data_IF_601322464851
#
_entry.id   IF_601322464851
#
_cell.length_a   1.000
_cell.length_b   1.000
_cell.length_c   1.000
_cell.angle_alpha   90.00
_cell.angle_beta   90.00
_cell.angle_gamma   90.00
#
_symmetry.space_group_name_H-M   'P 1'
#
loop_
_entity.id
_entity.type
_entity.pdbx_description
1 polymer ?
#
# COMPACT_ATOMS: atom_id res chain seq x y z
N UNK A 1 -4.85 16.98 -0.67
CA UNK A 1 -4.30 16.64 0.44
C UNK A 1 -3.90 15.64 1.04
N UNK A 2 -2.58 15.12 1.33
CA UNK A 2 -1.59 13.62 1.27
C UNK A 2 -1.36 14.00 2.71
N UNK A 3 -0.89 12.16 2.58
CA UNK A 3 -0.67 12.08 4.08
C UNK A 3 1.12 11.50 4.08
N UNK A 4 2.00 11.87 4.85
CA UNK A 4 3.21 11.48 4.83
C UNK A 4 3.76 10.63 5.57
N UNK A 5 4.51 9.64 4.86
CA UNK A 5 4.96 8.31 4.75
C UNK A 5 6.59 8.03 4.87
N UNK A 6 6.93 6.86 5.32
CA UNK A 6 8.34 6.88 5.10
C UNK A 6 8.77 6.87 3.45
N UNK A 7 7.93 6.51 2.96
CA UNK A 7 7.75 6.05 1.24
C UNK A 7 7.55 7.17 0.64
N UNK A 8 7.24 8.17 0.90
CA UNK A 8 6.86 9.32 0.28
C UNK A 8 5.62 9.42 1.01
N UNK A 9 4.82 10.24 -0.29
CA UNK A 9 3.60 11.23 0.32
C UNK A 9 2.28 9.73 -0.51
N UNK A 10 1.56 9.88 -0.04
CA UNK A 10 0.12 8.99 -0.27
C UNK A 10 -1.00 9.54 -0.63
N UNK A 11 -1.51 9.93 -1.42
CA UNK A 11 -3.24 10.73 -1.69
C UNK A 11 -4.15 10.18 -0.57
N UNK A 12 -4.49 11.38 -0.22
CA UNK A 12 -5.99 10.88 1.13
C UNK A 12 -6.99 9.80 0.48
N UNK A 13 -7.21 10.02 -0.43
CA UNK A 13 -8.39 9.14 -1.50
C UNK A 13 -7.67 7.59 -1.83
N UNK A 14 -7.11 7.27 -1.56
CA UNK A 14 -6.33 5.88 -1.35
C UNK A 14 -6.42 4.99 0.29
N UNK A 15 -6.45 6.42 0.88
CA UNK A 15 -7.07 5.51 2.72
C UNK A 15 -8.20 6.03 2.93
N UNK A 16 -8.99 6.51 2.17
CA UNK A 16 -10.53 7.04 2.58
C UNK A 16 -11.24 5.22 1.97
N UNK A 17 -12.79 5.26 2.57
CA UNK A 17 -13.28 3.74 2.01
C UNK A 17 -13.56 4.39 0.04
N UNK A 18 -14.78 3.24 -0.17
CA UNK A 18 -15.16 3.35 -1.32
C UNK A 18 -16.24 3.38 -0.97
N UNK A 19 -16.91 4.53 -2.31
CA UNK A 19 -18.28 4.84 -2.20
C UNK A 19 -19.53 3.30 -2.37
N UNK A 20 -19.17 2.27 -3.12
CA UNK A 20 -19.41 0.87 -2.83
C UNK A 20 -19.27 0.57 -1.46
N UNK A 21 -18.10 0.70 -0.48
CA UNK A 21 -18.75 0.42 0.87
C UNK A 21 -19.49 1.01 1.87
N UNK A 22 -20.30 2.23 0.72
CA UNK A 22 -21.56 2.93 1.87
C UNK A 22 -22.98 2.72 1.36
N UNK A 23 -22.73 2.12 -0.13
CA UNK A 23 -23.85 2.00 -0.65
C UNK A 23 -24.87 0.54 0.09
N UNK A 24 -23.94 -0.10 1.48
CA UNK A 24 -24.82 -0.89 2.32
C UNK A 24 -25.74 -0.65 3.16
N UNK A 25 -26.02 0.27 3.47
CA UNK A 25 -26.75 1.26 4.78
C UNK A 25 -27.76 1.89 3.87
N UNK A 26 -28.87 1.75 4.12
CA UNK A 26 -30.36 2.18 3.05
C UNK A 26 -30.63 3.46 4.20
N UNK A 27 -29.27 4.59 4.62
CA UNK A 27 -30.22 5.39 5.27
C UNK A 27 -28.82 6.38 5.23
N UNK A 28 -29.75 7.94 4.86
CA UNK A 28 -28.84 8.68 4.83
C UNK A 28 -27.63 9.14 5.44
N UNK A 29 -26.57 9.61 4.85
CA UNK A 29 -25.30 9.84 5.36
C UNK A 29 -24.84 9.83 6.75
N UNK A 30 -24.71 8.49 7.52
CA UNK A 30 -23.47 9.24 8.29
C UNK A 30 -21.80 8.74 7.61
N UNK A 31 -21.27 9.28 8.15
CA UNK A 31 -19.50 9.16 8.45
C UNK A 31 -19.38 7.84 8.63
N UNK A 32 -18.87 6.37 8.16
CA UNK A 32 -18.55 5.37 8.61
C UNK A 32 -17.60 5.85 9.75
N UNK A 33 -17.83 5.07 10.53
CA UNK A 33 -17.86 5.16 12.01
C UNK A 33 -16.01 4.74 11.99
N UNK A 34 -15.71 4.84 12.99
CA UNK A 34 -13.77 4.20 13.41
C UNK A 34 -14.23 2.86 13.24
N UNK A 35 -13.56 2.42 12.23
CA UNK A 35 -13.61 0.79 11.75
C UNK A 35 -14.33 0.07 11.96
N UNK A 36 -15.40 0.84 11.21
CA UNK A 36 -16.44 -0.06 10.47
C UNK A 36 -16.83 -0.75 9.06
N UNK A 37 -16.79 -1.78 9.00
CA UNK A 37 -17.13 -2.35 7.42
C UNK A 37 -16.55 -1.28 6.30
N UNK A 38 -15.45 -1.52 5.52
CA UNK A 38 -14.90 -0.65 4.61
C UNK A 38 -14.13 0.67 4.70
N UNK A 39 -13.71 0.80 6.12
CA UNK A 39 -12.60 1.48 6.85
C UNK A 39 -11.26 1.05 6.42
N UNK A 40 -10.12 2.27 6.27
CA UNK A 40 -9.84 2.51 5.88
C UNK A 40 -8.03 1.88 7.23
N UNK A 41 -7.54 1.58 7.86
CA UNK A 41 -6.68 1.30 8.56
C UNK A 41 -5.44 1.33 8.42
N UNK A 42 -4.40 2.87 8.37
CA UNK A 42 -2.96 2.41 7.79
C UNK A 42 -1.96 2.49 9.41
N UNK A 43 -1.15 2.00 9.23
CA UNK A 43 -0.21 1.71 10.42
C UNK A 43 1.42 2.66 9.40
N UNK A 44 2.09 3.36 9.93
CA UNK A 44 3.20 4.09 9.54
C UNK A 44 4.05 4.41 10.54
N UNK A 45 5.15 4.13 10.49
CA UNK A 45 6.29 4.56 11.52
C UNK A 45 7.15 5.45 10.38
N UNK A 46 7.12 6.87 11.38
CA UNK A 46 7.54 8.15 10.76
C UNK A 46 8.90 8.35 11.19
N UNK A 47 10.16 8.51 10.33
CA UNK A 47 11.38 8.98 11.50
C UNK A 47 11.52 10.30 12.05
N UNK A 48 11.84 10.08 13.20
CA UNK A 48 12.03 11.45 14.17
C UNK A 48 12.77 12.60 13.25
N UNK A 49 12.32 13.76 13.55
CA UNK A 49 13.09 14.89 12.67
C UNK A 49 14.76 15.38 13.46
N UNK A 50 14.48 14.66 14.96
CA UNK A 50 16.05 14.76 15.76
C UNK A 50 17.04 13.78 15.84
N UNK A 51 15.90 12.70 15.16
CA UNK A 51 17.25 11.11 15.37
C UNK A 51 16.43 10.39 14.33
N UNK A 52 17.24 10.20 13.04
CA UNK A 52 16.76 9.14 12.20
C UNK A 52 16.43 7.26 12.53
N UNK A 53 17.36 7.25 13.88
CA UNK A 53 17.43 5.61 14.16
C UNK A 53 16.38 5.37 14.76
N UNK A 54 15.37 6.52 15.37
CA UNK A 54 13.95 6.56 15.64
C UNK A 54 13.05 6.70 15.54
N UNK A 55 11.43 6.14 15.24
CA UNK A 55 10.64 7.03 14.38
C UNK A 55 9.15 6.71 15.46
N UNK A 56 8.57 7.47 15.30
CA UNK A 56 7.19 7.78 15.90
C UNK A 56 6.04 6.82 14.83
N UNK A 57 5.79 6.10 15.82
CA UNK A 57 4.61 4.99 14.97
C UNK A 57 2.98 6.50 14.63
N UNK A 58 2.42 6.03 14.27
CA UNK A 58 0.63 7.19 13.83
C UNK A 58 -0.11 5.86 13.27
N UNK A 59 -1.09 6.15 13.33
CA UNK A 59 -2.66 5.47 12.81
C UNK A 59 -3.29 6.50 11.78
N UNK A 60 -3.30 5.96 10.76
CA UNK A 60 -4.40 6.59 9.74
C UNK A 60 -5.48 6.04 9.79
N UNK A 61 -6.72 6.31 10.07
CA UNK A 61 -7.89 5.86 9.97
C UNK A 61 -8.82 6.69 8.98
N UNK A 62 -8.96 5.98 7.88
CA UNK A 62 -10.02 6.75 7.10
C UNK A 62 -9.23 8.22 6.05
N UNK A 63 -8.27 8.19 6.06
CA UNK A 63 -7.34 8.87 5.35
C UNK A 63 -7.01 10.24 6.50
N UNK A 64 -7.19 10.32 7.51
CA UNK A 64 -6.74 10.99 8.60
C UNK A 64 -5.63 10.46 9.33
N UNK A 65 -4.56 11.09 9.49
CA UNK A 65 -3.44 11.09 10.38
C UNK A 65 -3.91 11.50 12.15
N UNK A 66 -4.02 10.64 12.80
CA UNK A 66 -4.29 10.89 14.17
C UNK A 66 -3.23 11.41 15.17
N UNK A 67 -1.70 11.04 14.39
CA UNK A 67 -0.75 11.90 14.75
C UNK A 67 0.34 10.88 15.47
N UNK A 68 1.73 10.82 16.37
CA UNK A 68 1.92 10.06 17.05
C UNK A 68 1.37 9.29 18.08
N UNK A 69 1.43 8.32 18.00
CA UNK A 69 0.62 7.19 19.29
C UNK A 69 1.84 6.41 19.87
N UNK A 70 2.92 6.11 19.10
CA UNK A 70 4.05 5.60 19.72
C UNK A 70 5.25 6.19 20.36
N UNK A 71 6.20 6.73 20.59
CA UNK A 71 7.33 7.16 20.12
C UNK A 71 8.84 6.62 20.43
N UNK A 72 10.32 7.01 20.00
CA UNK A 72 11.49 6.50 20.27
C UNK A 72 11.36 5.12 19.82
N UNK A 73 10.65 4.39 19.04
CA UNK A 73 10.68 3.31 18.31
C UNK A 73 12.42 3.31 17.75
N UNK A 74 12.81 1.82 17.59
CA UNK A 74 14.21 1.99 17.29
C UNK A 74 14.32 1.46 15.70
N UNK A 75 14.69 2.01 14.59
CA UNK A 75 14.29 1.64 13.42
C UNK A 75 15.02 0.82 12.82
N UNK A 76 16.25 0.91 13.21
CA UNK A 76 17.89 0.48 13.19
C UNK A 76 18.51 -0.55 13.68
N UNK A 77 17.87 -1.29 14.88
CA UNK A 77 18.04 -2.25 15.30
C UNK A 77 17.51 -3.62 15.02
N UNK A 78 16.14 -4.00 14.38
CA UNK A 78 15.63 -5.10 14.07
C UNK A 78 14.00 -4.87 12.85
N UNK A 79 14.74 -5.40 11.77
CA UNK A 79 12.94 -5.19 11.14
C UNK A 79 11.74 -5.26 12.06
N UNK A 80 10.86 -4.08 11.58
CA UNK A 80 9.54 -3.94 12.41
C UNK A 80 8.20 -5.43 11.47
N UNK A 81 7.77 -5.55 11.97
CA UNK A 81 6.62 -6.70 11.76
C UNK A 81 5.34 -6.13 11.76
N UNK A 82 4.44 -6.25 10.86
CA UNK A 82 3.49 -5.78 11.70
C UNK A 82 2.33 -7.31 11.64
N UNK A 83 1.77 -6.95 12.71
CA UNK A 83 0.74 -8.58 13.43
C UNK A 83 -0.62 -7.68 13.74
N UNK A 84 -1.39 -8.74 12.83
CA UNK A 84 -3.03 -8.33 12.74
C UNK A 84 -3.51 -9.53 13.58
N UNK A 85 -4.38 -9.49 15.15
CA UNK A 85 -4.86 -10.30 15.36
C UNK A 85 -6.39 -9.56 15.44
N UNK A 86 -7.52 -10.89 14.41
CA UNK A 86 -8.60 -10.00 14.28
C UNK A 86 -9.76 -11.10 15.52
N UNK A 87 -10.28 -10.32 16.23
CA UNK A 87 -10.97 -11.22 17.17
C UNK A 87 -12.28 -10.22 17.12
N UNK A 88 -13.28 -10.75 17.97
CA UNK A 88 -14.84 -10.39 18.45
C UNK A 88 -15.68 -10.23 17.19
N UNK A 89 -16.17 -9.45 16.41
CA UNK A 89 -17.43 -9.05 15.64
C UNK A 89 -16.76 -8.68 14.15
N UNK A 90 -15.07 -8.66 13.81
CA UNK A 90 -14.45 -8.64 12.72
C UNK A 90 -14.44 -9.79 12.00
N UNK A 91 -15.28 -9.90 10.98
CA UNK A 91 -15.20 -11.33 10.47
C UNK A 91 -13.71 -11.62 9.38
N UNK A 92 -13.66 -10.11 8.84
CA UNK A 92 -12.34 -10.28 7.42
C UNK A 92 -11.46 -8.70 7.64
N UNK A 93 -10.77 -9.14 7.27
CA UNK A 93 -9.51 -7.95 6.95
C UNK A 93 -9.13 -7.78 5.79
N UNK A 94 -8.89 -6.91 4.91
CA UNK A 94 -8.60 -7.60 3.53
C UNK A 94 -7.01 -6.30 3.43
N UNK A 95 -5.81 -6.93 3.21
CA UNK A 95 -4.87 -5.95 3.09
C UNK A 95 -4.31 -5.30 1.84
N UNK A 96 -4.74 -3.85 1.93
CA UNK A 96 -4.57 -3.03 0.80
C UNK A 96 -3.28 -2.49 0.38
N UNK A 97 -2.69 -2.79 -1.12
CA UNK A 97 -0.90 -2.75 -1.12
C UNK A 97 -1.27 -1.33 -1.64
N UNK A 98 -0.72 -0.21 -1.07
CA UNK A 98 -0.59 1.14 -1.62
C UNK A 98 0.25 1.45 -2.45
N UNK A 99 1.94 0.70 -2.07
CA UNK A 99 2.53 1.00 -2.89
C UNK A 99 2.85 -0.23 -3.98
N UNK A 100 3.32 0.50 -4.92
CA UNK A 100 3.07 -0.28 -6.68
C UNK A 100 4.46 -1.05 -6.14
N UNK A 101 4.07 -2.61 -5.25
CA UNK A 101 4.83 -3.39 -5.75
C UNK A 101 5.03 -4.14 -6.96
N UNK A 102 5.74 -4.01 -8.38
CA UNK A 102 6.16 -4.13 -9.22
C UNK A 102 5.57 -5.73 -9.03
N UNK A 103 4.60 -6.29 -9.94
CA UNK A 103 4.39 -8.07 -9.94
C UNK A 103 5.83 -8.18 -10.58
N UNK A 104 6.00 -9.07 -9.54
CA UNK A 104 7.72 -10.01 -9.98
C UNK A 104 7.32 -10.06 -11.97
N UNK A 105 6.20 -10.30 -12.49
CA UNK A 105 6.27 -10.63 -13.66
C UNK A 105 6.28 -9.06 -14.38
N UNK A 106 6.02 -8.11 -14.44
CA UNK A 106 6.49 -6.29 -14.53
C UNK A 106 7.55 -6.43 -14.17
N UNK A 107 8.45 -6.40 -13.06
CA UNK A 107 9.61 -6.47 -12.57
C UNK A 107 10.48 -7.25 -13.87
N UNK A 108 10.51 -8.19 -13.93
CA UNK A 108 11.15 -9.21 -14.96
C UNK A 108 11.30 -8.57 -16.18
N UNK A 109 9.58 -7.91 -16.64
CA UNK A 109 9.37 -7.27 -18.03
C UNK A 109 10.17 -6.34 -17.98
N UNK A 110 10.87 -5.34 -16.82
CA UNK A 110 11.04 -4.18 -16.85
C UNK A 110 12.98 -4.63 -17.32
N UNK A 111 13.20 -5.45 -16.50
CA UNK A 111 14.67 -5.91 -16.44
C UNK A 111 15.22 -6.74 -17.77
N UNK A 112 14.09 -7.00 -18.44
CA UNK A 112 14.65 -7.64 -19.84
C UNK A 112 14.50 -6.34 -20.81
N UNK A 113 13.42 -5.69 -21.05
CA UNK A 113 13.37 -4.46 -21.90
C UNK A 113 14.80 -3.34 -21.49
N UNK A 114 15.10 -2.89 -20.33
CA UNK A 114 16.37 -2.99 -20.11
C UNK A 114 17.67 -3.32 -20.63
N UNK A 115 17.88 -4.63 -20.90
CA UNK A 115 19.27 -5.53 -21.82
C UNK A 115 18.74 -5.42 -22.72
N UNK A 116 17.25 -5.26 -23.23
CA UNK A 116 17.51 -5.85 -24.96
C UNK A 116 16.89 -5.01 -25.76
N UNK A 117 16.96 -5.01 -26.88
CA UNK A 117 16.42 -3.89 -27.83
C UNK A 117 15.04 -4.45 -28.14
N UNK A 118 14.17 -3.39 -28.53
CA UNK A 118 12.72 -3.47 -29.17
C UNK A 118 12.95 -5.06 -30.22
N UNK A 119 13.84 -4.80 -30.83
CA UNK A 119 13.84 -5.62 -32.40
C UNK A 119 14.15 -7.34 -32.01
N UNK A 120 14.99 -7.86 -30.84
CA UNK A 120 15.51 -8.56 -30.61
C UNK A 120 14.51 -9.49 -29.70
N UNK A 121 13.45 -8.95 -29.23
CA UNK A 121 12.39 -9.87 -28.48
C UNK A 121 11.99 -11.15 -29.38
N UNK A 122 11.70 -10.47 -30.66
CA UNK A 122 11.31 -12.19 -31.48
C UNK A 122 13.10 -13.27 -31.20
N UNK A 123 14.31 -12.76 -31.03
CA UNK A 123 14.83 -13.88 -30.86
C UNK A 123 15.18 -14.63 -29.48
N UNK A 124 14.12 -14.33 -28.78
CA UNK A 124 14.45 -14.62 -27.23
C UNK A 124 13.75 -15.83 -27.45
N UNK A 125 14.39 -17.15 -26.31
CA UNK A 125 13.80 -18.37 -26.53
C UNK A 125 12.59 -18.38 -25.52
N UNK A 126 11.78 -17.37 -25.48
CA UNK A 126 10.60 -17.60 -24.51
C UNK A 126 9.55 -17.61 -25.05
N UNK A 127 8.16 -18.04 -24.73
CA UNK A 127 6.97 -18.51 -25.15
C UNK A 127 6.49 -17.21 -26.15
N UNK A 128 5.27 -17.07 -27.06
CA UNK A 128 4.88 -16.12 -28.03
C UNK A 128 4.02 -15.26 -26.90
N UNK A 129 3.20 -15.77 -26.03
CA UNK A 129 2.48 -14.78 -24.52
C UNK A 129 3.47 -13.86 -24.19
N UNK A 130 4.67 -14.19 -23.32
CA UNK A 130 5.38 -13.69 -22.97
C UNK A 130 6.29 -12.46 -23.72
N UNK A 131 6.55 -13.00 -25.28
CA UNK A 131 7.33 -12.06 -26.27
C UNK A 131 5.96 -10.86 -26.48
N UNK A 132 4.65 -10.86 -26.47
CA UNK A 132 3.64 -10.18 -26.73
C UNK A 132 3.25 -9.90 -25.63
N UNK A 133 3.46 -10.00 -24.17
CA UNK A 133 3.79 -9.35 -23.07
C UNK A 133 4.66 -8.22 -23.16
N UNK A 134 6.49 -8.53 -23.26
CA UNK A 134 7.28 -7.62 -23.53
C UNK A 134 6.63 -6.33 -24.04
N UNK A 135 6.45 -6.77 -25.48
CA UNK A 135 5.78 -6.03 -26.38
C UNK A 135 4.72 -4.38 -25.80
N UNK A 136 3.81 -5.20 -25.22
CA UNK A 136 2.51 -4.34 -24.28
C UNK A 136 1.42 -4.20 -25.61
N UNK A 137 1.26 -5.90 -25.58
CA UNK A 137 -0.01 -6.56 -26.62
C UNK A 137 -0.72 -7.19 -25.87
N UNK A 138 -1.03 -6.84 -24.36
CA UNK A 138 -2.24 -8.19 -24.08
C UNK A 138 -3.00 -7.12 -23.88
#
# INVERSE_FOLDING_TARGET
MYVRTPRGMIPKRLLRPSVADISGSGDCNPGILLTDKGSRIGVVFVPTEYDETKGEMHFIINGVDQGPCTKDIPLDKAPLHVVIDVYGTTKQIRIIQLYGIVSLQNACRDAILLNIKPQNIDKLPLPERLKNFLRGQD
#
